data_IF_139034891050
#
_entry.id   IF_139034891050
#
_cell.length_a   1.000
_cell.length_b   1.000
_cell.length_c   1.000
_cell.angle_alpha   90.00
_cell.angle_beta   90.00
_cell.angle_gamma   90.00
#
_symmetry.space_group_name_H-M   'P 1'
#
loop_
_entity.id
_entity.type
_entity.pdbx_description
1 polymer ?
#
# COMPACT_ATOMS: atom_id res chain seq x y z
N UNK A 1 -8.89 -11.36 15.25
CA UNK A 1 -9.12 -10.93 13.51
C UNK A 1 -9.91 -11.72 13.37
N UNK A 2 -10.93 -13.21 13.62
CA UNK A 2 -11.68 -13.52 12.91
C UNK A 2 -12.94 -13.05 13.80
N UNK A 3 -12.85 -12.51 15.19
CA UNK A 3 -13.76 -11.91 15.64
C UNK A 3 -14.56 -10.39 15.41
N UNK A 4 -13.71 -9.85 14.74
CA UNK A 4 -13.48 -8.42 14.44
C UNK A 4 -14.50 -8.74 13.05
N UNK A 5 -13.54 -9.47 12.12
CA UNK A 5 -14.17 -9.38 10.57
C UNK A 5 -15.43 -10.58 10.30
N UNK A 6 -15.78 -11.02 11.81
CA UNK A 6 -16.70 -12.28 11.06
C UNK A 6 -16.27 -13.00 9.93
N UNK A 7 -15.39 -13.42 9.88
CA UNK A 7 -14.60 -14.65 8.95
C UNK A 7 -13.74 -14.89 9.20
N UNK A 8 -13.68 -16.78 8.70
CA UNK A 8 -12.37 -16.98 9.32
C UNK A 8 -11.44 -16.52 8.70
N UNK A 9 -10.19 -16.78 10.21
CA UNK A 9 -8.84 -15.81 9.71
C UNK A 9 -8.11 -17.34 9.01
N UNK A 10 -7.40 -16.58 7.90
CA UNK A 10 -6.80 -18.42 7.29
C UNK A 10 -5.19 -18.11 7.38
N UNK A 11 -4.23 -18.82 7.56
CA UNK A 11 -3.15 -18.73 8.05
C UNK A 11 -2.68 -19.52 6.76
N UNK A 12 -1.24 -19.43 6.61
CA UNK A 12 -0.06 -19.94 5.95
C UNK A 12 -0.43 -21.38 5.75
N UNK A 13 -0.49 -22.15 6.64
CA UNK A 13 -0.82 -23.54 6.67
C UNK A 13 -2.33 -23.83 6.05
N UNK A 14 -3.28 -23.37 5.99
CA UNK A 14 -4.31 -23.74 5.06
C UNK A 14 -4.04 -23.77 4.12
N UNK A 15 -3.18 -23.71 3.09
CA UNK A 15 -3.06 -23.51 1.92
C UNK A 15 -2.61 -24.60 1.42
N UNK A 16 -2.54 -25.84 2.74
CA UNK A 16 -1.90 -27.20 2.14
C UNK A 16 -3.20 -28.08 2.71
N UNK A 17 -4.08 -27.89 3.16
CA UNK A 17 -5.58 -28.57 3.80
C UNK A 17 -6.07 -29.28 2.63
N UNK A 18 -6.23 -31.01 3.19
CA UNK A 18 -6.76 -31.86 2.46
C UNK A 18 -8.41 -31.59 2.06
N UNK A 19 -8.67 -31.70 0.77
CA UNK A 19 -10.08 -31.56 -0.02
C UNK A 19 -10.37 -30.39 -0.44
N UNK A 20 -9.66 -29.61 -0.61
CA UNK A 20 -9.44 -28.64 -1.68
C UNK A 20 -9.71 -29.07 -2.97
N UNK A 21 -10.80 -28.49 -4.02
CA UNK A 21 -10.67 -28.90 -5.19
C UNK A 21 -10.27 -27.96 -6.10
N UNK A 22 -9.70 -26.85 -5.47
CA UNK A 22 -8.85 -25.47 -6.39
C UNK A 22 -8.02 -24.90 -5.50
N UNK A 23 -6.80 -24.56 -6.15
CA UNK A 23 -5.79 -24.29 -4.73
C UNK A 23 -6.56 -22.84 -3.68
N UNK A 24 -6.18 -22.78 -2.68
CA UNK A 24 -6.72 -21.62 -2.24
C UNK A 24 -6.13 -20.13 -1.98
N UNK A 25 -4.65 -19.81 -2.73
CA UNK A 25 -4.39 -18.91 -3.49
C UNK A 25 -5.26 -18.56 -4.60
N UNK A 26 -5.43 -19.21 -5.49
CA UNK A 26 -6.75 -19.00 -6.63
C UNK A 26 -7.82 -18.65 -6.16
N UNK A 27 -8.83 -19.05 -5.09
CA UNK A 27 -10.06 -19.35 -5.09
C UNK A 27 -10.22 -17.93 -4.01
N UNK A 28 -9.03 -17.30 -2.74
CA UNK A 28 -9.08 -16.26 -2.97
C UNK A 28 -9.18 -14.79 -3.54
N UNK A 29 -7.93 -14.90 -4.02
CA UNK A 29 -8.12 -14.21 -5.56
C UNK A 29 -8.97 -13.73 -6.30
N UNK A 30 -9.79 -14.95 -6.46
CA UNK A 30 -11.05 -14.93 -7.16
C UNK A 30 -12.00 -14.44 -6.64
N UNK A 31 -12.35 -14.48 -5.34
CA UNK A 31 -13.28 -14.25 -4.30
C UNK A 31 -13.05 -12.40 -3.50
N UNK A 32 -12.22 -12.45 -3.92
CA UNK A 32 -11.77 -10.55 -3.33
C UNK A 32 -12.30 -9.71 -4.76
N UNK A 33 -12.52 -8.74 -4.13
CA UNK A 33 -12.80 -7.35 -4.87
C UNK A 33 -11.54 -6.62 -5.13
N UNK A 34 -11.14 -6.12 -3.73
CA UNK A 34 -10.27 -5.51 -3.56
C UNK A 34 -8.93 -6.09 -2.41
N UNK A 35 -7.71 -5.98 -2.72
CA UNK A 35 -6.72 -6.84 -1.48
C UNK A 35 -6.42 -5.53 -1.15
N UNK A 36 -6.17 -5.71 0.50
CA UNK A 36 -5.70 -4.71 1.46
C UNK A 36 -4.24 -5.35 1.71
N UNK A 37 -2.96 -4.99 1.54
CA UNK A 37 -1.69 -5.91 2.29
C UNK A 37 -0.96 -4.40 3.69
N UNK A 38 -1.59 -4.91 4.90
CA UNK A 38 -1.20 -4.02 6.10
C UNK A 38 -0.61 -4.89 6.95
N UNK A 39 0.28 -5.17 7.26
CA UNK A 39 1.65 -4.07 6.42
C UNK A 39 2.16 -5.00 4.99
N UNK A 40 2.62 -4.08 4.25
CA UNK A 40 3.54 -4.80 3.41
C UNK A 40 5.00 -4.89 4.21
N UNK A 41 5.16 -5.85 4.46
CA UNK A 41 7.10 -6.27 4.88
C UNK A 41 7.55 -6.05 3.94
N UNK A 42 9.25 -5.48 4.22
CA UNK A 42 10.25 -6.01 3.07
C UNK A 42 10.20 -7.20 2.28
N UNK A 43 9.67 -8.19 3.44
CA UNK A 43 10.02 -9.67 2.35
C UNK A 43 8.92 -10.11 1.15
N UNK A 44 7.81 -9.91 1.95
CA UNK A 44 6.54 -10.16 1.07
C UNK A 44 6.62 -8.83 -0.53
N UNK A 45 6.70 -7.61 -0.26
CA UNK A 45 7.67 -6.97 -1.10
C UNK A 45 8.67 -7.38 -2.65
N UNK A 46 9.33 -7.99 -1.38
CA UNK A 46 10.39 -9.09 -2.75
C UNK A 46 10.11 -9.62 -2.97
N UNK A 47 9.22 -10.83 -2.33
CA UNK A 47 8.77 -11.96 -3.32
C UNK A 47 7.79 -12.19 -4.44
N UNK A 48 7.38 -10.25 -3.88
CA UNK A 48 6.06 -9.92 -5.06
C UNK A 48 6.62 -9.95 -6.13
N UNK A 49 7.46 -9.22 -6.14
CA UNK A 49 8.21 -8.05 -7.36
C UNK A 49 9.33 -8.63 -8.23
N UNK A 50 9.44 -9.87 -7.30
CA UNK A 50 10.46 -10.95 -8.17
C UNK A 50 9.75 -12.28 -8.66
N UNK A 51 8.34 -12.33 -8.80
CA UNK A 51 7.89 -13.42 -8.70
C UNK A 51 7.42 -14.72 -8.43
N UNK A 52 8.33 -14.19 -6.78
CA UNK A 52 8.24 -15.90 -6.00
C UNK A 52 7.37 -15.76 -5.09
N UNK A 53 6.67 -17.03 -5.25
CA UNK A 53 5.01 -17.31 -5.15
C UNK A 53 5.61 -18.24 -3.60
N UNK A 54 6.45 -18.37 -3.32
CA UNK A 54 6.52 -18.75 -2.11
C UNK A 54 6.00 -18.16 -0.81
N UNK A 55 4.98 -18.99 -0.48
CA UNK A 55 3.91 -18.73 0.64
C UNK A 55 2.59 -18.57 -0.21
N UNK A 56 1.35 -18.32 0.63
CA UNK A 56 0.07 -18.25 0.62
C UNK A 56 -0.30 -16.78 0.23
N UNK A 57 0.35 -15.46 0.60
CA UNK A 57 0.41 -14.12 0.37
C UNK A 57 1.23 -13.72 -1.15
N UNK A 58 2.34 -14.08 -1.11
CA UNK A 58 2.51 -14.11 -2.60
C UNK A 58 1.70 -14.59 -3.16
N UNK A 59 1.73 -15.76 -2.97
CA UNK A 59 1.03 -16.71 -4.67
C UNK A 59 -0.60 -15.83 -4.97
N UNK A 60 -1.26 -15.56 -3.96
CA UNK A 60 -2.35 -14.53 -4.41
C UNK A 60 -2.14 -13.08 -4.75
N UNK A 61 -0.89 -12.30 -4.52
CA UNK A 61 -0.76 -11.48 -5.02
C UNK A 61 -0.41 -11.34 -6.53
N UNK A 62 0.37 -12.61 -6.73
CA UNK A 62 1.11 -12.87 -8.17
C UNK A 62 0.02 -13.08 -8.75
N UNK A 63 -1.05 -13.88 -8.56
CA UNK A 63 -2.30 -14.28 -9.12
C UNK A 63 -3.61 -13.49 -9.56
N UNK A 64 -3.35 -12.32 -8.43
CA UNK A 64 -4.15 -11.82 -8.65
C UNK A 64 -4.24 -10.38 -10.05
N UNK A 65 -5.25 -10.05 -10.20
CA UNK A 65 -5.54 -8.83 -11.41
C UNK A 65 -6.77 -7.85 -10.57
N UNK A 66 -7.42 -8.02 -9.46
CA UNK A 66 -8.35 -6.87 -8.49
C UNK A 66 -7.33 -5.90 -8.09
N UNK A 67 -7.48 -4.65 -7.80
CA UNK A 67 -6.88 -3.31 -7.20
C UNK A 67 -6.83 -4.08 -5.53
N UNK A 68 -5.45 -3.49 -5.36
CA UNK A 68 -4.38 -3.61 -4.14
C UNK A 68 -4.34 -2.13 -4.01
N UNK A 69 -4.84 -2.14 -2.39
CA UNK A 69 -3.90 -1.48 -1.67
C UNK A 69 -2.68 -1.54 -0.91
N UNK A 70 -1.25 -1.03 -0.77
CA UNK A 70 -0.55 -1.77 0.06
C UNK A 70 -0.26 -0.57 0.60
N UNK A 71 -0.11 -0.76 2.38
CA UNK A 71 0.79 -0.03 3.40
C UNK A 71 1.86 -0.57 4.14
N UNK A 72 2.91 -0.19 3.32
CA UNK A 72 4.36 -0.38 4.35
C UNK A 72 4.56 -0.30 5.08
N UNK A 73 5.57 -1.22 5.85
CA UNK A 73 5.83 -0.96 7.59
C UNK A 73 6.95 -2.28 7.59
N UNK A 74 8.05 -1.10 8.39
CA UNK A 74 8.90 -1.66 8.21
C UNK A 74 10.21 -0.84 9.27
N UNK A 75 11.60 -1.47 9.59
CA UNK A 75 12.45 -0.83 9.99
C UNK A 75 13.02 0.81 9.60
N UNK A 76 13.47 1.27 9.86
CA UNK A 76 14.03 3.00 9.31
C UNK A 76 15.08 2.46 8.22
N UNK A 77 15.92 1.78 8.84
CA UNK A 77 17.11 1.21 8.18
C UNK A 77 16.83 -0.03 7.07
N UNK A 78 15.54 -0.49 6.58
CA UNK A 78 15.16 -1.37 5.56
C UNK A 78 14.26 -0.56 4.91
N UNK A 79 13.66 -0.02 5.58
CA UNK A 79 12.80 1.34 4.50
C UNK A 79 13.85 2.30 3.59
N UNK A 80 14.88 2.57 4.19
CA UNK A 80 16.00 3.27 3.37
C UNK A 80 16.89 2.23 2.47
N UNK A 81 16.83 0.76 2.59
CA UNK A 81 17.45 0.65 2.11
C UNK A 81 17.32 0.29 0.79
N UNK A 82 18.70 0.39 -0.43
CA UNK A 82 18.52 0.49 -1.50
C UNK A 82 17.63 -0.35 -2.36
N UNK A 83 18.06 -1.72 -1.85
CA UNK A 83 17.44 -3.15 -2.57
C UNK A 83 15.76 -2.88 -2.57
N UNK A 84 15.00 -2.09 -1.02
CA UNK A 84 13.97 -2.40 -0.35
C UNK A 84 12.96 -1.37 -1.58
N UNK A 85 13.81 -0.06 -1.45
CA UNK A 85 13.85 1.17 -2.07
C UNK A 85 13.24 0.52 -3.95
N UNK A 86 14.36 0.27 -4.16
CA UNK A 86 14.12 -0.05 -5.99
C UNK A 86 12.94 -1.19 -6.05
N UNK A 87 12.52 -2.12 -4.79
CA UNK A 87 11.45 -2.88 -5.17
C UNK A 87 9.68 -2.30 -4.92
N UNK A 88 10.13 -1.30 -4.48
CA UNK A 88 8.97 -0.07 -3.85
C UNK A 88 8.71 0.48 -4.97
N UNK A 89 9.42 1.11 -5.78
CA UNK A 89 9.55 1.92 -6.91
C UNK A 89 9.36 0.79 -8.09
N UNK A 90 9.59 -0.50 -8.57
CA UNK A 90 9.05 -1.37 -9.11
C UNK A 90 7.67 -1.80 -9.35
N UNK A 91 6.92 -1.62 -7.85
CA UNK A 91 5.51 -2.01 -7.21
C UNK A 91 4.72 -0.68 -7.79
N UNK A 92 5.91 0.17 -7.81
CA UNK A 92 4.62 1.40 -8.08
C UNK A 92 4.20 1.39 -9.05
N UNK A 93 5.15 0.64 -10.19
CA UNK A 93 5.05 0.76 -11.70
C UNK A 93 3.80 -0.21 -12.24
N UNK A 94 3.09 -0.90 -11.59
CA UNK A 94 1.48 -2.26 -11.34
C UNK A 94 0.89 -1.39 -11.54
N UNK A 95 -0.01 -1.51 -12.34
CA UNK A 95 -1.49 -0.83 -13.01
C UNK A 95 -2.45 -0.83 -11.95
N UNK A 96 -2.05 -2.42 -11.32
CA UNK A 96 -3.55 -2.70 -10.30
C UNK A 96 -3.04 -2.32 -8.76
N UNK A 97 -1.74 -1.22 -8.79
CA UNK A 97 -1.45 -1.11 -7.26
C UNK A 97 -1.15 -0.16 -7.09
N UNK A 98 -2.44 0.31 -5.90
CA UNK A 98 -2.02 1.45 -5.05
C UNK A 98 -1.50 1.92 -3.60
N UNK A 99 -0.28 2.39 -4.01
CA UNK A 99 0.63 2.32 -3.09
C UNK A 99 1.08 3.42 -2.15
N UNK A 100 0.88 3.11 -0.80
CA UNK A 100 0.73 4.24 0.37
C UNK A 100 2.03 4.06 0.88
N UNK A 101 2.17 5.37 1.03
CA UNK A 101 3.95 5.96 2.02
C UNK A 101 3.79 5.19 3.28
N UNK A 102 5.11 4.66 3.81
CA UNK A 102 4.71 4.50 5.34
C UNK A 102 4.82 6.11 5.38
N UNK A 103 4.54 6.18 7.31
CA UNK A 103 4.81 7.34 7.67
C UNK A 103 5.55 7.24 8.69
N UNK A 104 6.17 8.80 9.12
CA UNK A 104 6.92 8.62 9.89
C UNK A 104 6.20 8.59 11.58
N UNK A 105 7.45 8.43 12.84
CA UNK A 105 6.41 7.96 14.12
C UNK A 105 7.52 6.97 14.87
N UNK A 106 7.31 6.93 15.76
CA UNK A 106 7.54 5.53 17.04
C UNK A 106 7.69 4.09 16.62
N UNK A 107 8.26 3.74 16.15
CA UNK A 107 8.13 2.23 15.43
C UNK A 107 8.54 1.05 16.55
N UNK A 108 8.13 -0.12 16.01
CA UNK A 108 8.29 -0.96 16.91
C UNK A 108 9.50 -1.27 18.08
N UNK A 109 10.18 -0.60 17.69
CA UNK A 109 11.82 -0.79 17.88
C UNK A 109 12.13 0.32 18.83
N UNK A 110 11.49 0.81 19.42
CA UNK A 110 11.46 2.53 20.14
C UNK A 110 12.21 3.53 19.49
N UNK A 111 12.38 3.56 18.63
CA UNK A 111 13.25 4.40 17.42
C UNK A 111 12.21 5.68 17.01
N UNK A 112 12.25 6.48 16.97
CA UNK A 112 11.39 7.84 16.02
C UNK A 112 11.81 7.15 14.35
N UNK A 113 11.18 7.51 13.38
CA UNK A 113 11.98 6.97 11.88
C UNK A 113 10.75 6.88 10.74
N UNK A 114 11.07 7.25 9.76
CA UNK A 114 10.17 6.60 8.81
C UNK A 114 9.75 4.67 8.44
N UNK A 115 8.84 4.20 8.43
CA UNK A 115 9.04 3.20 8.16
C UNK A 115 7.45 2.87 9.35
N UNK A 116 6.73 3.34 9.66
CA UNK A 116 5.60 3.01 10.49
C UNK A 116 4.05 2.73 8.97
N UNK A 117 3.43 2.21 9.73
CA UNK A 117 2.25 1.98 9.12
C UNK A 117 1.58 3.46 8.72
N UNK A 118 0.96 3.75 7.24
CA UNK A 118 0.13 4.87 6.91
C UNK A 118 -0.79 4.58 8.01
N UNK A 119 -1.52 6.00 8.14
CA UNK A 119 -2.43 6.22 9.31
C UNK A 119 -3.91 5.43 8.65
N UNK A 120 -4.77 5.29 9.65
CA UNK A 120 -6.15 3.92 9.25
C UNK A 120 -6.75 5.09 8.22
N UNK A 121 -6.77 6.24 8.45
CA UNK A 121 -7.87 7.32 7.67
C UNK A 121 -7.38 7.31 6.50
N UNK A 122 -6.00 7.91 6.04
CA UNK A 122 -5.66 7.02 4.47
C UNK A 122 -5.27 6.00 3.71
N UNK A 123 -5.70 4.77 4.63
CA UNK A 123 -6.15 3.16 4.21
C UNK A 123 -7.44 3.41 3.69
N UNK A 124 -8.07 4.06 4.38
CA UNK A 124 -9.70 3.96 4.51
C UNK A 124 -10.07 4.90 2.93
N UNK A 125 -9.05 6.02 3.30
CA UNK A 125 -9.55 6.78 1.72
C UNK A 125 -8.99 6.05 0.32
N UNK A 126 -8.26 5.13 0.99
CA UNK A 126 -7.62 4.66 -0.61
C UNK A 126 -8.69 3.43 -0.96
N UNK A 127 -9.27 2.79 0.26
CA UNK A 127 -10.45 2.05 -0.08
C UNK A 127 -11.35 2.13 -0.52
N UNK A 128 -11.74 3.72 -0.07
CA UNK A 128 -13.40 4.50 -0.03
C UNK A 128 -13.46 5.13 -2.04
N UNK A 129 -12.15 5.51 -2.67
CA UNK A 129 -11.90 5.76 -4.01
C UNK A 129 -12.04 4.42 -4.71
N UNK A 130 -11.40 3.48 -4.60
CA UNK A 130 -11.11 2.30 -5.63
C UNK A 130 -12.48 1.63 -5.51
N UNK A 131 -13.41 1.49 -4.25
CA UNK A 131 -14.65 1.14 -4.23
C UNK A 131 -15.35 1.92 -4.78
N UNK A 132 -15.32 3.35 -5.16
CA UNK A 132 -16.11 4.28 -5.86
C UNK A 132 -16.05 4.21 -7.46
N UNK A 133 -14.88 3.40 -7.76
CA UNK A 133 -14.44 3.17 -9.18
C UNK A 133 -14.67 1.71 -9.72
N UNK A 134 -16.09 1.60 -10.35
CA UNK A 134 -16.64 0.26 -10.93
C UNK A 134 -15.10 -0.14 -11.63
N UNK A 135 -15.22 -1.38 -11.49
CA UNK A 135 -13.81 -2.43 -11.62
C UNK A 135 -13.58 -2.29 -13.19
N UNK A 136 -14.43 -1.46 -13.97
CA UNK A 136 -13.78 -1.53 -15.60
C UNK A 136 -13.38 0.19 -16.01
N UNK A 137 -13.58 0.95 -15.00
CA UNK A 137 -13.71 1.99 -15.29
C UNK A 137 -12.62 3.27 -14.83
N UNK A 138 -11.59 2.63 -14.49
CA UNK A 138 -9.88 3.32 -14.66
C UNK A 138 -9.55 3.62 -16.31
N UNK A 139 -10.28 4.91 -16.09
CA UNK A 139 -10.27 5.69 -17.05
C UNK A 139 -8.77 6.55 -17.21
N UNK A 140 -7.46 5.93 -18.50
CA UNK A 140 -6.81 7.04 -18.64
C UNK A 140 -6.87 8.07 -19.05
N UNK A 141 -8.30 8.74 -18.20
CA UNK A 141 -8.21 10.18 -18.27
C UNK A 141 -6.84 11.09 -18.07
N UNK A 142 -6.11 10.97 -17.79
CA UNK A 142 -5.10 11.71 -17.56
C UNK A 142 -3.77 11.49 -18.15
N UNK A 143 -4.09 10.70 -19.53
CA UNK A 143 -3.24 9.65 -20.11
C UNK A 143 -2.74 11.51 -20.87
N UNK A 144 -1.41 11.17 -21.25
CA UNK A 144 -0.25 12.73 -21.98
C UNK A 144 -1.17 13.85 -21.33
N UNK A 145 -1.48 13.71 -19.98
CA UNK A 145 -1.55 15.44 -19.48
C UNK A 145 -0.57 15.48 -18.30
N UNK A 146 -0.23 16.60 -18.53
CA UNK A 146 0.74 17.57 -17.51
C UNK A 146 0.11 17.83 -16.06
N UNK A 147 0.44 17.09 -15.17
CA UNK A 147 -0.45 17.94 -13.88
C UNK A 147 0.60 17.83 -12.85
N UNK A 148 0.44 19.40 -12.39
CA UNK A 148 1.36 19.97 -11.83
C UNK A 148 0.80 19.32 -10.26
N UNK A 149 0.93 18.75 -9.16
CA UNK A 149 0.16 18.43 -7.76
C UNK A 149 1.14 19.14 -6.85
N UNK A 150 0.56 20.47 -5.71
CA UNK A 150 0.96 20.80 -4.97
C UNK A 150 0.53 20.40 -3.44
N UNK A 151 1.44 19.90 -2.70
CA UNK A 151 1.15 18.94 -1.26
C UNK A 151 2.35 19.69 -0.22
N UNK A 152 2.08 19.45 1.16
CA UNK A 152 2.39 19.66 1.91
C UNK A 152 2.05 21.32 2.88
N UNK A 153 3.12 21.54 3.88
CA UNK A 153 2.91 22.84 4.35
C UNK A 153 3.27 23.93 3.42
N UNK A 154 2.27 25.14 3.73
CA UNK A 154 2.88 26.51 3.01
C UNK A 154 3.86 26.78 5.02
N UNK A 155 4.55 27.73 4.59
CA UNK A 155 5.58 28.42 5.61
C UNK A 155 5.60 29.74 5.42
N UNK A 156 5.48 30.86 6.29
CA UNK A 156 6.12 32.17 5.86
C UNK A 156 6.92 32.23 7.21
N UNK A 157 8.32 33.32 6.74
CA UNK A 157 9.10 33.87 7.89
C UNK A 157 8.43 34.73 8.29
N UNK A 158 8.55 34.79 9.84
CA UNK A 158 8.64 35.99 10.60
C UNK A 158 9.95 36.67 10.76
N UNK A 159 10.46 36.21 11.14
CA UNK A 159 12.19 36.46 11.57
C UNK A 159 13.13 35.21 10.79
N UNK A 160 14.81 35.44 11.46
CA UNK A 160 15.58 34.34 11.38
C UNK A 160 15.02 33.07 11.74
N UNK A 161 14.46 32.99 12.81
CA UNK A 161 14.23 31.98 13.90
C UNK A 161 12.92 31.54 13.95
N UNK A 162 11.91 32.35 13.90
CA UNK A 162 10.55 31.45 13.83
C UNK A 162 9.92 31.72 12.01
N UNK A 163 9.13 30.62 12.16
CA UNK A 163 8.15 30.50 11.21
C UNK A 163 6.81 30.31 11.41
N UNK A 164 5.65 30.84 11.07
CA UNK A 164 3.99 30.60 10.98
C UNK A 164 3.79 29.35 9.63
N UNK A 165 3.62 28.20 10.00
CA UNK A 165 3.01 26.84 9.55
C UNK A 165 1.84 26.03 9.66
N UNK A 166 1.23 25.61 8.80
CA UNK A 166 -0.31 25.03 9.15
C UNK A 166 0.33 23.43 9.23
N UNK A 167 -0.54 22.92 10.40
CA UNK A 167 0.52 21.37 10.21
C UNK A 167 -0.21 20.69 9.07
N UNK A 168 -0.04 20.79 7.80
CA UNK A 168 -0.26 19.67 6.65
C UNK A 168 0.80 18.65 6.85
N UNK A 169 0.15 17.44 7.18
CA UNK A 169 1.11 16.29 6.07
C UNK A 169 1.15 15.75 5.19
N UNK A 170 0.94 16.84 4.09
CA UNK A 170 1.33 16.40 2.33
C UNK A 170 0.48 15.32 2.04
N UNK A 171 -0.43 14.50 3.22
CA UNK A 171 -1.11 13.26 2.91
C UNK A 171 -2.01 12.95 1.82
N UNK A 172 -2.39 14.35 1.57
CA UNK A 172 -3.57 14.45 0.16
C UNK A 172 -2.69 14.73 -0.88
N UNK A 173 -1.83 15.97 -0.71
CA UNK A 173 -0.72 16.16 -2.06
C UNK A 173 -0.09 14.31 -2.58
N UNK A 174 0.24 13.77 -1.82
CA UNK A 174 0.44 12.44 -1.51
C UNK A 174 -0.34 11.38 -2.65
N UNK A 175 -1.49 11.39 -1.93
CA UNK A 175 -2.61 10.61 -2.49
C UNK A 175 -2.97 11.12 -3.95
N UNK A 176 -3.22 12.25 -3.86
CA UNK A 176 -3.68 12.97 -5.29
C UNK A 176 -2.66 12.53 -6.68
N UNK A 177 -1.30 12.53 -5.89
CA UNK A 177 -0.37 12.09 -6.85
C UNK A 177 0.09 10.69 -7.52
N UNK A 178 -0.73 9.68 -6.65
CA UNK A 178 -0.81 8.46 -6.87
C UNK A 178 -1.91 8.06 -7.80
N UNK A 179 -2.70 8.73 -7.77
CA UNK A 179 -4.03 8.59 -8.03
C UNK A 179 -4.48 9.33 -9.46
N UNK A 180 -3.43 9.92 -9.62
CA UNK A 180 -3.02 10.68 -10.72
C UNK A 180 -2.48 9.59 -11.98
N UNK A 181 -1.88 8.55 -11.25
CA UNK A 181 -0.69 7.63 -11.80
C UNK A 181 -1.54 6.64 -12.45
N UNK A 182 -2.92 6.04 -11.99
CA UNK A 182 -4.06 5.33 -11.93
C UNK A 182 -5.19 5.28 -13.16
#
# INVERSE_FOLDING_TARGET
LSILSRNPCILENDQWSDGQSTPLHIELSNWADILIIAPLTATTLAKWVTGNAEGLIPSILIANIKPIIVAPAMNTQMWLNKAVQKNYENLQNYENVLSLQPSEGLLACDAIGIGKIPPNDLIQLALEFIASHKQNEYRKDLLNKEILITGGCTSEKIDAARHITNKSSGAMGLLLSQVARF
#
